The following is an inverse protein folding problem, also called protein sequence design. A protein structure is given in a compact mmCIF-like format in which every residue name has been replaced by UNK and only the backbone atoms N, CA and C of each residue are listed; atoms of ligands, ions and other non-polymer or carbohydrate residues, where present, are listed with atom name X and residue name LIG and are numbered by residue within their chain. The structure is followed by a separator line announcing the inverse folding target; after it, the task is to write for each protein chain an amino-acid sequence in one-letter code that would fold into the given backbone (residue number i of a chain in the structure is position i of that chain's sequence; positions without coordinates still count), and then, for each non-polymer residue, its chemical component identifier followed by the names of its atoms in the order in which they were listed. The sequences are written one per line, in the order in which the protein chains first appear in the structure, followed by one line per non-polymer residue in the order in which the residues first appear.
data_IF_367487176016
#
_entry.id   IF_367487176016
#
_cell.length_a   1.000
_cell.length_b   1.000
_cell.length_c   1.000
_cell.angle_alpha   90.00
_cell.angle_beta   90.00
_cell.angle_gamma   90.00
#
_symmetry.space_group_name_H-M   'P 1'
#
loop_
_entity.id
_entity.type
_entity.pdbx_description
1 polymer ?
#
# COMPACT_ATOMS: atom_id res chain seq x y z
N UNK A 1 28.11 8.67 -27.56
CA UNK A 1 27.65 9.58 -26.52
C UNK A 1 26.79 10.04 -26.81
N UNK A 2 25.90 10.97 -27.71
CA UNK A 2 24.24 11.65 -27.33
C UNK A 2 23.64 9.99 -27.71
N UNK A 3 23.34 9.29 -28.45
CA UNK A 3 22.94 7.88 -28.22
C UNK A 3 22.49 7.38 -27.45
N UNK A 4 24.16 7.08 -26.33
CA UNK A 4 23.79 6.79 -24.84
C UNK A 4 23.22 7.49 -23.89
N UNK A 5 23.49 8.85 -24.03
CA UNK A 5 22.72 9.89 -23.09
C UNK A 5 21.23 9.62 -23.33
N UNK A 6 21.09 9.40 -24.30
CA UNK A 6 18.92 9.22 -25.07
C UNK A 6 18.94 8.16 -24.22
N UNK A 7 19.41 7.14 -24.06
CA UNK A 7 19.20 5.23 -23.42
C UNK A 7 18.86 5.33 -22.41
N UNK A 8 19.26 6.16 -21.30
CA UNK A 8 19.89 6.34 -20.09
C UNK A 8 18.33 7.24 -19.49
N UNK A 9 18.09 8.02 -20.50
CA UNK A 9 17.15 9.27 -19.86
C UNK A 9 16.11 8.26 -20.22
N UNK A 10 15.59 7.23 -21.09
CA UNK A 10 14.53 6.87 -21.17
C UNK A 10 14.00 5.71 -20.17
N UNK A 11 15.34 5.25 -19.66
CA UNK A 11 15.15 4.17 -18.86
C UNK A 11 14.93 4.81 -17.36
N UNK A 12 15.48 5.99 -17.21
CA UNK A 12 15.27 6.86 -16.30
C UNK A 12 13.63 7.44 -15.93
N UNK A 13 13.02 7.42 -16.67
CA UNK A 13 11.51 7.64 -17.08
C UNK A 13 10.55 6.88 -16.78
N UNK A 14 10.75 5.52 -17.68
CA UNK A 14 10.20 4.27 -17.05
C UNK A 14 10.41 3.75 -15.64
N UNK A 15 11.59 3.90 -15.00
CA UNK A 15 11.13 3.31 -13.91
C UNK A 15 10.60 4.69 -13.26
N UNK A 16 9.74 6.04 -13.31
CA UNK A 16 9.27 6.76 -12.65
C UNK A 16 7.70 6.38 -13.10
N UNK A 17 7.15 6.02 -14.04
CA UNK A 17 5.87 4.86 -13.93
C UNK A 17 5.72 3.92 -13.47
N UNK A 18 6.54 2.95 -12.75
CA UNK A 18 6.47 1.75 -12.23
C UNK A 18 6.20 1.90 -10.65
N UNK A 19 6.77 3.64 -10.63
CA UNK A 19 6.74 3.78 -8.82
C UNK A 19 5.03 4.19 -8.38
N UNK A 20 3.95 3.16 -8.85
CA UNK A 20 2.60 3.75 -8.18
C UNK A 20 2.66 3.47 -6.60
N UNK A 21 3.33 4.52 -6.29
CA UNK A 21 3.65 4.72 -4.56
C UNK A 21 1.91 4.45 -4.29
N UNK A 22 1.72 3.12 -3.60
CA UNK A 22 -0.04 3.14 -3.16
C UNK A 22 -0.14 4.29 -1.89
N UNK A 23 -0.54 5.27 -2.10
CA UNK A 23 -0.22 6.30 -0.82
C UNK A 23 -1.75 6.39 0.48
N UNK A 24 -1.71 5.00 0.62
CA UNK A 24 -2.79 4.80 2.00
C UNK A 24 -1.75 5.36 2.65
N UNK A 25 -2.33 6.00 3.76
CA UNK A 25 -1.70 6.08 5.19
C UNK A 25 -1.80 4.87 6.17
N UNK A 26 -2.59 4.43 5.75
CA UNK A 26 -2.89 2.81 6.29
C UNK A 26 -3.35 1.78 5.21
N UNK A 27 -2.34 0.68 5.35
CA UNK A 27 -2.95 -0.46 5.18
C UNK A 27 -3.57 -1.62 5.41
N UNK A 28 -4.58 -2.50 5.48
CA UNK A 28 -4.75 -3.59 6.12
C UNK A 28 -3.84 -5.18 5.78
N UNK A 29 -3.52 -5.02 6.63
CA UNK A 29 -2.58 -6.41 6.87
C UNK A 29 -2.86 -7.95 6.65
N UNK A 30 -3.98 -7.60 7.51
CA UNK A 30 -4.16 -9.26 7.71
C UNK A 30 -5.61 -9.09 8.38
N UNK A 31 -6.40 -10.26 7.80
CA UNK A 31 -7.59 -10.01 8.65
C UNK A 31 -7.57 -11.81 9.29
N UNK A 32 -7.96 -12.49 10.25
CA UNK A 32 -8.25 -13.43 10.94
C UNK A 32 -9.47 -13.60 11.90
N UNK A 33 -10.34 -15.00 11.18
CA UNK A 33 -11.42 -15.12 11.77
C UNK A 33 -12.06 -16.59 11.54
N UNK A 34 -12.23 -17.55 12.14
CA UNK A 34 -12.58 -19.03 11.72
C UNK A 34 -13.84 -18.70 11.86
N UNK A 35 -14.68 -19.88 11.09
CA UNK A 35 -16.04 -20.37 11.14
C UNK A 35 -16.94 -20.15 12.66
N UNK A 36 -15.85 -20.56 13.59
CA UNK A 36 -16.83 -20.42 14.63
C UNK A 36 -16.20 -19.66 15.98
N UNK A 37 -15.75 -18.43 15.24
CA UNK A 37 -15.21 -17.38 16.24
C UNK A 37 -16.30 -16.72 16.50
N UNK A 38 -16.47 -15.87 17.89
CA UNK A 38 -17.28 -14.24 17.91
C UNK A 38 -16.74 -13.30 17.60
N UNK A 39 -15.09 -13.56 17.60
CA UNK A 39 -14.44 -12.30 17.16
C UNK A 39 -13.51 -12.22 15.98
N UNK A 40 -12.97 -11.39 15.46
CA UNK A 40 -11.82 -11.31 14.82
C UNK A 40 -10.88 -10.43 14.98
N UNK A 41 -9.49 -10.72 14.17
CA UNK A 41 -8.89 -10.01 14.77
C UNK A 41 -8.43 -8.90 13.36
N UNK A 42 -7.81 -8.18 13.04
CA UNK A 42 -7.65 -6.99 12.41
C UNK A 42 -6.18 -6.15 12.65
N UNK A 43 -5.22 -6.49 11.59
CA UNK A 43 -4.32 -5.72 11.73
C UNK A 43 -3.78 -4.90 10.89
N UNK A 44 -3.47 -3.48 11.21
CA UNK A 44 -3.69 -2.05 10.23
C UNK A 44 -2.60 -1.84 10.71
N UNK A 45 -1.27 -1.44 9.07
CA UNK A 45 -0.04 -1.01 9.87
C UNK A 45 -0.26 0.67 9.06
N UNK A 46 0.66 1.58 9.98
CA UNK A 46 0.61 3.59 9.41
C UNK A 46 1.94 3.02 8.75
N UNK A 47 1.75 3.39 7.47
CA UNK A 47 2.67 3.94 6.18
C UNK A 47 3.72 5.29 6.73
N UNK A 48 3.08 5.51 7.75
CA UNK A 48 3.42 7.19 7.41
C UNK A 48 4.30 7.36 9.51
N UNK A 49 4.79 8.23 9.49
CA UNK A 49 5.74 8.70 10.89
C UNK A 49 4.77 9.19 11.71
N UNK A 50 3.64 9.58 11.49
CA UNK A 50 3.24 10.35 12.36
C UNK A 50 1.48 9.62 13.20
N UNK A 51 1.53 10.15 14.02
CA UNK A 51 0.04 9.27 14.52
C UNK A 51 -1.28 9.41 13.81
N UNK A 52 -2.02 8.42 13.25
CA UNK A 52 -3.11 8.33 12.69
C UNK A 52 -3.84 8.28 13.83
N UNK A 53 -5.18 9.40 13.81
CA UNK A 53 -6.55 8.86 14.50
C UNK A 53 -7.71 9.27 13.43
N UNK A 54 -8.59 8.66 14.23
CA UNK A 54 -10.34 8.39 13.45
C UNK A 54 -9.82 7.08 12.34
N UNK A 55 -9.31 6.25 12.89
CA UNK A 55 -9.39 5.13 11.52
C UNK A 55 -11.07 4.47 11.33
N UNK A 56 -11.06 4.27 10.20
CA UNK A 56 -12.79 3.86 10.17
C UNK A 56 -12.33 2.39 9.14
N UNK A 57 -13.16 1.34 9.40
CA UNK A 57 -13.43 0.94 8.06
C UNK A 57 -14.33 -0.10 7.88
N UNK A 58 -14.96 -0.76 6.94
CA UNK A 58 -16.09 -1.86 6.47
C UNK A 58 -15.55 -2.99 6.51
N UNK A 59 -16.22 -3.82 7.23
CA UNK A 59 -16.36 -5.62 7.03
C UNK A 59 -17.50 -5.64 6.05
N UNK A 60 -17.12 -5.90 4.62
CA UNK A 60 -18.38 -6.78 4.29
C UNK A 60 -18.60 -8.46 3.92
N UNK A 61 -19.17 -9.16 4.14
CA UNK A 61 -19.88 -10.55 4.57
C UNK A 61 -20.37 -10.50 2.60
N UNK A 62 -20.00 -11.94 1.91
CA UNK A 62 -21.00 -12.20 1.15
C UNK A 62 -21.70 -13.59 1.60
#
# INVERSE_FOLDING_TARGET
MKKVISTILCFLLYSSILAQVDNNAVTLVSFEQDAFDYDGTLALKNNTQEDIQNVTFQIIYL
#
